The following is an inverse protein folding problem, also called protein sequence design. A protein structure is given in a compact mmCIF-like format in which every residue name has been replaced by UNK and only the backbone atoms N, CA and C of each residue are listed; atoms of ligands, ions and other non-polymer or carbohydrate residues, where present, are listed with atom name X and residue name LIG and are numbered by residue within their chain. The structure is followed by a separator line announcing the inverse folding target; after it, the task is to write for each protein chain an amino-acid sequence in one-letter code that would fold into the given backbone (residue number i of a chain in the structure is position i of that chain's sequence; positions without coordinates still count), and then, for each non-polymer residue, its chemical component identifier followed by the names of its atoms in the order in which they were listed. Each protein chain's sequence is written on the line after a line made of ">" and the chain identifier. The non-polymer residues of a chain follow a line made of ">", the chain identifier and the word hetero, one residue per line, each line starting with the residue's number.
data_IF_136774608532
#
_entry.id   IF_136774608532
#
_cell.length_a   1.000
_cell.length_b   1.000
_cell.length_c   1.000
_cell.angle_alpha   90.00
_cell.angle_beta   90.00
_cell.angle_gamma   90.00
#
_symmetry.space_group_name_H-M   'P 1'
#
loop_
_entity.id
_entity.type
_entity.pdbx_description
1 polymer ?
#
# COMPACT_ATOMS: atom_id res chain seq x y z
N UNK A 1 15.26 -18.80 -10.82
CA UNK A 1 14.13 -18.74 -9.82
C UNK A 1 13.74 -20.50 -9.56
N UNK A 2 12.78 -20.39 -8.36
CA UNK A 2 12.68 -21.59 -7.78
C UNK A 2 12.16 -22.64 -7.90
N UNK A 3 11.78 -22.47 -8.76
CA UNK A 3 11.18 -24.05 -9.76
C UNK A 3 10.16 -24.32 -9.35
N UNK A 4 9.11 -23.50 -8.97
CA UNK A 4 7.02 -23.69 -8.73
C UNK A 4 6.51 -24.13 -9.60
N UNK A 5 7.06 -24.08 -11.02
CA UNK A 5 6.09 -23.98 -11.94
C UNK A 5 5.19 -25.17 -12.04
N UNK A 6 5.56 -26.36 -11.62
CA UNK A 6 4.42 -27.95 -11.80
C UNK A 6 3.86 -27.56 -9.99
N UNK A 7 4.13 -27.09 -8.74
CA UNK A 7 3.79 -27.18 -7.48
C UNK A 7 2.41 -25.90 -7.16
N UNK A 8 2.85 -24.84 -7.82
CA UNK A 8 2.69 -23.59 -8.10
C UNK A 8 1.86 -22.88 -8.82
N UNK A 9 0.56 -22.51 -9.20
CA UNK A 9 0.09 -21.77 -10.12
C UNK A 9 -0.32 -19.99 -9.25
N UNK A 10 0.48 -19.14 -10.24
CA UNK A 10 -0.23 -17.98 -9.59
C UNK A 10 -1.50 -17.47 -10.53
N UNK A 11 -2.39 -17.28 -9.71
CA UNK A 11 -3.63 -16.80 -9.97
C UNK A 11 -3.82 -15.45 -9.89
N UNK A 12 -3.96 -14.50 -10.99
CA UNK A 12 -4.10 -13.06 -11.75
C UNK A 12 -5.21 -12.48 -11.03
N UNK A 13 -5.65 -11.71 -10.46
CA UNK A 13 -6.86 -11.20 -9.83
C UNK A 13 -6.34 -9.14 -9.36
N UNK A 14 -7.39 -9.34 -8.86
CA UNK A 14 -7.06 -8.57 -8.07
C UNK A 14 -6.69 -8.59 -6.72
N UNK A 15 -6.48 -7.14 -5.70
CA UNK A 15 -6.14 -6.96 -4.42
C UNK A 15 -7.28 -7.02 -3.47
N UNK A 16 -8.40 -6.93 -3.46
CA UNK A 16 -10.12 -7.55 -3.00
C UNK A 16 -9.75 -8.90 -3.26
N UNK A 17 -10.46 -9.52 -4.45
CA UNK A 17 -10.06 -10.69 -4.42
C UNK A 17 -8.85 -11.44 -3.37
N UNK A 18 -7.81 -11.39 -3.61
CA UNK A 18 -6.57 -11.86 -2.61
C UNK A 18 -7.06 -12.01 -1.35
N UNK A 19 -7.50 -10.70 -0.99
CA UNK A 19 -7.69 -10.56 0.51
C UNK A 19 -8.67 -10.99 0.92
N UNK A 20 -9.64 -11.13 0.29
CA UNK A 20 -10.60 -12.11 0.29
C UNK A 20 -10.22 -13.36 0.94
N UNK A 21 -9.59 -13.98 -0.26
CA UNK A 21 -8.71 -15.35 -0.64
C UNK A 21 -8.38 -15.65 1.06
N UNK A 22 -7.09 -14.80 1.33
CA UNK A 22 -6.60 -14.74 2.66
C UNK A 22 -6.99 -14.66 4.13
N UNK A 23 -8.49 -13.98 4.02
CA UNK A 23 -9.09 -13.76 5.36
C UNK A 23 -10.31 -15.01 4.93
N UNK A 24 -10.90 -16.08 4.80
CA UNK A 24 -11.43 -16.97 4.31
C UNK A 24 -10.16 -18.17 4.67
N UNK A 25 -9.08 -18.08 3.99
CA UNK A 25 -8.14 -19.53 4.33
C UNK A 25 -7.63 -19.20 5.65
N UNK A 26 -7.77 -17.93 6.24
CA UNK A 26 -7.00 -17.71 7.50
C UNK A 26 -8.31 -18.24 8.91
N UNK A 27 -9.20 -17.81 8.88
CA UNK A 27 -10.68 -18.08 9.47
C UNK A 27 -11.04 -19.84 9.35
N UNK A 28 -9.85 -20.41 8.33
CA UNK A 28 -10.39 -22.13 8.53
C UNK A 28 -9.22 -22.30 8.40
N UNK A 29 -7.99 -21.88 9.35
CA UNK A 29 -6.64 -22.42 9.68
C UNK A 29 -5.91 -23.11 8.07
N UNK A 30 -6.63 -22.82 6.98
CA UNK A 30 -6.03 -23.43 5.32
C UNK A 30 -4.75 -22.50 5.62
N UNK A 31 -3.77 -23.55 4.63
CA UNK A 31 -2.55 -22.98 4.27
C UNK A 31 -3.00 -21.93 2.94
N UNK A 32 -2.00 -20.77 2.79
CA UNK A 32 -2.20 -19.99 1.78
C UNK A 32 -0.97 -18.71 1.41
N UNK A 33 -0.47 -18.96 0.14
CA UNK A 33 0.28 -18.23 -0.15
C UNK A 33 -0.08 -17.29 -0.62
N UNK A 34 0.00 -15.85 -0.29
CA UNK A 34 -0.09 -14.53 -1.42
C UNK A 34 0.72 -13.56 -1.89
N UNK A 35 0.84 -12.83 -2.87
CA UNK A 35 1.63 -11.88 -3.23
C UNK A 35 1.37 -10.30 -2.54
N UNK A 36 2.31 -10.32 -1.17
CA UNK A 36 1.91 -9.02 -0.86
C UNK A 36 3.05 -8.15 -0.63
N UNK A 37 2.80 -7.00 -0.04
CA UNK A 37 3.75 -6.13 -0.31
C UNK A 37 4.14 -5.07 0.68
N UNK A 38 4.99 -4.50 1.57
CA UNK A 38 4.97 -3.79 2.30
C UNK A 38 5.50 -2.12 1.64
N UNK A 39 4.85 -0.85 2.56
CA UNK A 39 4.15 -0.90 3.67
C UNK A 39 2.35 -1.59 3.29
N UNK A 40 1.44 -2.57 4.06
CA UNK A 40 0.26 -2.77 3.80
C UNK A 40 -0.31 -3.04 4.72
N UNK A 41 -1.85 -2.57 5.22
CA UNK A 41 -2.93 -3.10 6.49
C UNK A 41 -2.52 -3.98 6.54
N UNK A 42 -3.07 -5.22 5.73
CA UNK A 42 -2.74 -6.71 5.93
C UNK A 42 -1.93 -7.56 7.06
N UNK A 43 -0.89 -6.74 6.82
CA UNK A 43 0.21 -7.35 7.98
C UNK A 43 -0.31 -7.01 9.56
N UNK A 44 -0.89 -5.87 9.74
CA UNK A 44 -1.84 -5.37 10.88
C UNK A 44 -2.94 -6.78 11.20
N UNK A 45 -3.67 -6.75 10.01
CA UNK A 45 -4.64 -7.42 10.09
C UNK A 45 -4.69 -9.06 9.99
N UNK A 46 -4.17 -9.40 9.53
CA UNK A 46 -3.81 -11.00 9.33
C UNK A 46 -2.56 -11.61 10.04
N UNK A 47 -2.61 -12.93 10.22
CA UNK A 47 -1.18 -13.67 10.95
C UNK A 47 -0.40 -13.89 9.45
N UNK A 48 0.39 -13.09 8.83
CA UNK A 48 0.88 -13.23 7.54
C UNK A 48 2.64 -12.79 8.61
N UNK A 49 3.44 -14.02 7.08
CA UNK A 49 4.78 -13.23 7.10
C UNK A 49 5.56 -13.72 6.32
N UNK A 50 6.56 -13.01 6.22
CA UNK A 50 7.26 -12.92 4.64
C UNK A 50 8.21 -14.38 4.48
N UNK A 51 8.15 -14.95 3.13
CA UNK A 51 9.08 -16.24 2.72
C UNK A 51 10.31 -15.69 2.86
N UNK A 52 11.11 -16.45 3.09
CA UNK A 52 12.73 -16.09 2.73
C UNK A 52 12.66 -16.18 0.84
N UNK A 53 13.63 -14.73 0.79
CA UNK A 53 14.00 -15.01 -0.68
C UNK A 53 15.51 -15.09 -0.78
N UNK A 54 15.77 -16.67 -0.78
CA UNK A 54 17.87 -16.42 -0.65
C UNK A 54 18.12 -16.54 -1.98
N UNK A 55 17.67 -16.91 -2.91
CA UNK A 55 18.55 -16.58 -4.82
C UNK A 55 18.01 -14.33 -4.72
N UNK A 56 17.38 -13.66 -4.17
CA UNK A 56 17.03 -12.23 -4.06
C UNK A 56 16.24 -12.33 -5.27
N UNK A 57 15.51 -13.07 -5.76
CA UNK A 57 14.35 -12.85 -7.27
C UNK A 57 13.50 -12.14 -7.23
N UNK A 58 13.12 -11.28 -6.08
CA UNK A 58 12.13 -11.17 -5.41
C UNK A 58 12.52 -9.23 -5.47
N UNK A 59 14.08 -9.12 -5.56
CA UNK A 59 14.89 -8.08 -5.49
C UNK A 59 14.98 -7.20 -4.26
N UNK A 60 15.70 -5.99 -4.04
CA UNK A 60 15.63 -5.18 -3.06
C UNK A 60 14.44 -4.46 -2.32
N UNK A 61 14.89 -3.56 -1.15
CA UNK A 61 13.68 -3.00 -1.24
C UNK A 61 13.04 -1.87 -2.00
N UNK A 62 12.10 -1.91 -2.00
CA UNK A 62 11.68 -0.92 -2.94
C UNK A 62 11.44 0.37 -2.48
N UNK A 63 11.40 1.44 -3.95
CA UNK A 63 11.01 2.82 -2.82
C UNK A 63 9.90 3.40 -3.77
N UNK A 64 9.02 4.41 -3.30
CA UNK A 64 8.04 5.07 -3.71
C UNK A 64 8.47 6.13 -4.43
N UNK A 65 8.02 6.85 -5.63
CA UNK A 65 8.47 7.97 -6.07
C UNK A 65 7.34 8.23 -7.15
N UNK A 66 7.26 10.03 -6.74
CA UNK A 66 6.21 10.54 -7.73
C UNK A 66 6.97 10.68 -9.12
N UNK A 67 6.34 10.29 -10.16
CA UNK A 67 6.90 10.83 -11.80
C UNK A 67 5.82 11.99 -12.37
N UNK A 68 6.30 13.18 -12.67
CA UNK A 68 5.50 14.26 -13.51
C UNK A 68 5.82 13.80 -14.94
N UNK A 69 5.10 14.68 -15.96
CA UNK A 69 5.23 14.28 -17.55
C UNK A 69 6.24 15.47 -17.19
N UNK A 70 7.05 15.45 -18.62
CA UNK A 70 7.97 16.78 -18.71
C UNK A 70 7.55 17.81 -19.00
N UNK A 71 8.12 18.95 -18.51
CA UNK A 71 7.53 20.44 -18.02
C UNK A 71 6.40 20.69 -17.13
N UNK A 72 5.81 19.77 -15.95
CA UNK A 72 5.09 19.55 -15.52
C UNK A 72 5.41 20.75 -14.03
N UNK A 73 6.73 20.57 -13.93
CA UNK A 73 7.11 21.84 -13.06
C UNK A 73 7.46 22.82 -13.34
N UNK A 74 7.39 23.44 -14.75
CA UNK A 74 7.39 24.47 -15.59
C UNK A 74 5.56 25.35 -15.60
N UNK A 75 4.87 24.05 -15.51
CA UNK A 75 3.12 24.92 -15.66
C UNK A 75 2.49 24.52 -14.12
N UNK A 76 2.70 24.00 -13.44
CA UNK A 76 2.75 23.84 -11.98
C UNK A 76 3.13 23.99 -10.90
N UNK A 77 4.18 25.18 -11.44
CA UNK A 77 5.32 25.22 -9.72
C UNK A 77 4.87 25.01 -8.40
N UNK A 78 3.53 25.51 -8.11
CA UNK A 78 3.44 25.32 -6.70
C UNK A 78 2.82 23.41 -6.12
N UNK A 79 2.13 23.23 -7.14
CA UNK A 79 1.28 22.09 -7.02
C UNK A 79 2.69 20.78 -7.24
N UNK A 80 3.90 21.38 -8.15
CA UNK A 80 4.82 20.39 -8.14
C UNK A 80 5.77 20.15 -6.49
N UNK A 81 5.64 22.10 -6.16
CA UNK A 81 6.38 21.79 -4.59
C UNK A 81 5.70 21.01 -3.66
N UNK A 82 4.16 20.54 -3.66
CA UNK A 82 3.55 19.96 -2.78
C UNK A 82 3.88 18.49 -3.02
N UNK A 83 3.97 18.09 -4.20
CA UNK A 83 4.02 17.00 -4.19
C UNK A 83 5.31 16.76 -4.11
N UNK A 84 6.43 17.18 -4.54
CA UNK A 84 7.79 16.88 -4.18
C UNK A 84 7.67 17.38 -2.55
N UNK A 85 6.84 17.35 -1.60
CA UNK A 85 7.29 17.50 -0.10
C UNK A 85 6.54 16.49 0.45
N UNK A 86 5.69 15.54 -0.62
CA UNK A 86 5.12 14.51 -0.34
C UNK A 86 5.73 13.36 0.58
N UNK A 87 5.55 13.58 1.54
CA UNK A 87 5.95 12.23 2.51
C UNK A 87 5.42 11.22 3.15
N UNK A 88 5.14 10.13 3.43
CA UNK A 88 4.77 8.65 4.32
C UNK A 88 6.13 8.03 4.90
N UNK A 89 5.65 7.84 6.57
CA UNK A 89 6.82 6.75 6.52
C UNK A 89 5.80 5.62 6.47
N UNK A 90 6.36 4.61 6.63
CA UNK A 90 5.99 3.12 5.93
C UNK A 90 4.02 2.91 7.21
N UNK A 91 4.58 3.88 8.51
CA UNK A 91 3.51 3.47 9.68
C UNK A 91 2.43 4.48 9.47
N UNK A 92 2.51 5.26 8.44
CA UNK A 92 1.81 6.92 7.98
C UNK A 92 0.55 6.03 7.02
N UNK A 93 1.04 5.63 5.99
CA UNK A 93 0.86 4.90 4.68
C UNK A 93 0.36 3.55 5.04
N UNK A 94 0.41 2.72 5.94
CA UNK A 94 -0.28 1.76 6.33
C UNK A 94 -1.14 2.11 6.96
N UNK A 95 -1.48 2.93 7.81
CA UNK A 95 -2.75 3.60 8.22
C UNK A 95 -3.57 4.44 7.35
N UNK A 96 -3.06 5.35 6.38
CA UNK A 96 -3.66 6.17 5.07
C UNK A 96 -4.49 4.62 4.45
N UNK A 97 -3.61 3.73 4.07
CA UNK A 97 -4.16 2.62 3.21
C UNK A 97 -5.81 1.93 4.24
N UNK A 98 -5.48 1.53 5.40
CA UNK A 98 -6.34 1.22 6.44
C UNK A 98 -8.10 1.53 6.44
N UNK A 99 -7.76 2.84 6.44
CA UNK A 99 -8.69 3.79 6.74
C UNK A 99 -9.42 4.00 5.20
N UNK A 100 -8.33 4.50 3.87
CA UNK A 100 -8.92 4.25 2.49
C UNK A 100 -9.44 3.50 2.05
N UNK A 101 -8.92 2.23 1.82
CA UNK A 101 -9.01 0.62 1.22
C UNK A 101 -10.33 -0.51 2.16
N UNK A 102 -9.55 -0.31 3.79
CA UNK A 102 -10.56 -0.81 4.43
C UNK A 102 -11.85 -0.87 5.26
N UNK A 103 -11.67 0.36 5.91
CA UNK A 103 -12.69 0.52 6.28
C UNK A 103 -13.79 1.52 5.70
N UNK A 104 -13.41 2.36 4.73
CA UNK A 104 -14.42 3.15 3.90
C UNK A 104 -14.54 2.08 2.88
N UNK A 105 -13.18 1.82 1.58
CA UNK A 105 -13.23 1.34 0.20
C UNK A 105 -13.81 2.11 -0.72
N UNK A 106 -13.68 1.42 -1.84
CA UNK A 106 -13.91 2.00 -3.11
C UNK A 106 -15.05 2.81 -3.29
N UNK A 107 -15.22 3.95 -4.08
CA UNK A 107 -15.65 5.49 -4.11
C UNK A 107 -16.58 5.97 -2.66
N UNK A 108 -15.94 5.96 -1.28
CA UNK A 108 -15.58 7.09 -0.32
C UNK A 108 -14.23 7.38 0.27
N UNK A 109 -13.49 7.76 -1.17
CA UNK A 109 -12.38 8.51 -0.68
C UNK A 109 -12.12 9.10 -0.16
N UNK A 110 -13.27 10.24 -0.46
CA UNK A 110 -12.99 12.04 -0.01
C UNK A 110 -13.78 11.43 1.73
N UNK A 111 -14.73 10.88 1.70
CA UNK A 111 -15.02 10.76 3.43
C UNK A 111 -13.69 9.98 3.92
N UNK A 112 -12.85 9.18 3.42
CA UNK A 112 -11.92 8.49 3.91
C UNK A 112 -10.59 9.41 4.67
N UNK A 113 -10.61 10.37 3.64
CA UNK A 113 -9.20 10.97 4.03
C UNK A 113 -9.95 12.52 4.90
N UNK A 114 -10.94 12.55 4.45
CA UNK A 114 -11.45 13.70 5.54
C UNK A 114 -11.44 13.24 7.31
N UNK A 115 -11.65 12.17 7.35
CA UNK A 115 -11.61 11.29 8.10
C UNK A 115 -10.53 10.92 8.99
N UNK A 116 -9.51 10.86 7.76
CA UNK A 116 -8.23 10.26 8.69
C UNK A 116 -7.16 11.80 8.93
N UNK A 117 -7.71 13.35 8.11
CA UNK A 117 -7.29 14.38 8.26
C UNK A 117 -8.43 15.29 9.84
N UNK A 118 -8.91 14.27 10.12
CA UNK A 118 -9.59 14.62 11.68
C UNK A 118 -8.89 14.21 12.55
N UNK A 119 -7.65 13.52 12.85
CA UNK A 119 -6.66 13.34 13.38
C UNK A 119 -5.69 15.01 13.17
N UNK A 120 -5.22 15.51 14.26
CA UNK A 120 -4.45 16.67 14.53
C UNK A 120 -3.06 16.37 13.65
N UNK A 121 -2.69 15.37 13.54
CA UNK A 121 -1.16 14.97 14.16
C UNK A 121 -1.15 14.54 12.01
N UNK A 122 -1.68 14.10 12.24
CA UNK A 122 -2.27 13.76 10.20
C UNK A 122 -2.49 15.12 9.66
N UNK A 123 -3.44 15.66 9.60
CA UNK A 123 -3.68 17.19 9.47
C UNK A 123 -2.85 17.80 9.61
N UNK A 124 -2.03 18.53 10.59
CA UNK A 124 0.14 18.47 10.58
C UNK A 124 0.46 18.73 9.16
N UNK A 125 0.85 16.85 9.37
CA UNK A 125 1.42 16.08 8.10
C UNK A 125 1.25 16.76 6.72
N UNK A 126 -0.16 16.39 6.61
CA UNK A 126 -0.88 17.37 5.05
C UNK A 126 -0.84 18.35 5.12
N UNK A 127 -0.68 19.24 5.81
CA UNK A 127 0.10 20.55 5.85
C UNK A 127 1.01 20.74 5.85
N UNK A 128 2.28 20.49 6.20
CA UNK A 128 3.72 20.18 5.97
C UNK A 128 4.21 20.14 4.20
N UNK A 129 3.05 19.51 3.81
CA UNK A 129 3.35 18.88 2.50
C UNK A 129 3.12 20.50 1.36
N UNK A 130 2.34 21.24 2.06
CA UNK A 130 1.58 22.49 1.29
C UNK A 130 2.43 23.93 1.49
N UNK A 131 3.62 24.01 2.05
CA UNK A 131 4.35 24.94 2.44
C UNK A 131 5.78 24.58 1.40
#
# INVERSE_FOLDING_TARGET
>A
GYGLDGEFSLIEGSTTAMLAELDRATKNEEPIVVTLWRPHWAYNAFPVRDLEDPEGHLGEAEILKVLGREGFKADHAEVAGWIANFSLTDAELAELGDVVINQYGTGQEEEAIEQWLSDPDNRALADSWMV
#
